data_IF_488263221841
#
_entry.id   IF_488263221841
#
_cell.length_a   1.000
_cell.length_b   1.000
_cell.length_c   1.000
_cell.angle_alpha   90.00
_cell.angle_beta   90.00
_cell.angle_gamma   90.00
#
_symmetry.space_group_name_H-M   'P 1'
#
loop_
_entity.id
_entity.type
_entity.pdbx_description
1 polymer ?
#
# COMPACT_ATOMS: atom_id res chain seq x y z
N UNK A 1 20.04 -2.34 -11.67
CA UNK A 1 19.65 -1.31 -10.63
C UNK A 1 19.34 -1.57 -9.43
N UNK A 2 19.71 -1.00 -8.47
CA UNK A 2 19.18 -1.54 -6.70
C UNK A 2 18.25 -0.96 -6.42
N UNK A 3 17.41 -2.01 -5.74
CA UNK A 3 16.02 -1.48 -5.25
C UNK A 3 15.64 -2.30 -3.89
N UNK A 4 14.85 -1.91 -2.68
CA UNK A 4 14.42 -2.38 -1.83
C UNK A 4 12.80 -3.25 -1.80
N UNK A 5 12.95 -4.21 -2.35
CA UNK A 5 11.38 -4.81 -2.47
C UNK A 5 11.24 -6.44 -1.31
N UNK A 6 9.98 -6.21 -0.78
CA UNK A 6 9.64 -7.27 0.00
C UNK A 6 8.08 -7.66 -0.69
N UNK A 7 7.63 -8.80 -0.61
CA UNK A 7 6.52 -9.09 -0.47
C UNK A 7 6.09 -10.52 0.44
N UNK A 8 4.58 -10.67 0.67
CA UNK A 8 4.39 -11.69 1.32
C UNK A 8 3.36 -12.15 1.18
N UNK A 9 2.85 -13.68 0.97
CA UNK A 9 1.04 -13.77 1.09
C UNK A 9 0.80 -14.43 2.64
N UNK A 10 -0.25 -14.46 3.27
CA UNK A 10 -0.77 -14.99 4.08
C UNK A 10 -2.07 -15.23 3.81
N UNK A 11 -2.21 -17.03 4.20
CA UNK A 11 -3.18 -17.53 4.00
C UNK A 11 -4.05 -18.15 5.33
N UNK A 12 -5.06 -18.20 5.69
CA UNK A 12 -5.80 -18.08 6.68
C UNK A 12 -7.38 -19.20 6.12
N UNK A 13 -7.00 -20.54 5.61
CA UNK A 13 -8.05 -21.60 4.78
C UNK A 13 -9.50 -21.24 6.22
N UNK A 14 -9.29 -22.06 6.90
CA UNK A 14 -10.34 -21.57 7.34
C UNK A 14 -11.42 -20.18 8.11
N UNK A 15 -10.63 -19.29 7.61
CA UNK A 15 -11.35 -17.88 7.14
C UNK A 15 -11.76 -17.41 5.71
N UNK A 16 -11.28 -18.37 4.96
CA UNK A 16 -11.67 -17.97 3.35
C UNK A 16 -10.56 -16.83 2.78
N UNK A 17 -9.66 -16.51 3.37
CA UNK A 17 -8.99 -15.40 3.54
C UNK A 17 -7.71 -15.33 3.06
N UNK A 18 -7.29 -14.51 2.34
CA UNK A 18 -5.90 -14.49 1.44
C UNK A 18 -5.84 -13.05 1.77
N UNK A 19 -4.03 -12.77 2.24
CA UNK A 19 -3.35 -11.63 2.07
C UNK A 19 -2.16 -11.25 1.18
N UNK A 20 -2.15 -10.45 0.91
CA UNK A 20 -0.95 -9.99 -0.24
C UNK A 20 -0.14 -8.90 0.70
N UNK A 21 0.92 -8.82 1.56
CA UNK A 21 1.44 -7.47 2.19
C UNK A 21 2.99 -7.30 1.39
N UNK A 22 2.86 -5.95 0.56
CA UNK A 22 3.95 -5.04 0.64
C UNK A 22 4.90 -4.69 2.10
N UNK A 23 5.89 -5.51 2.04
CA UNK A 23 6.80 -4.71 2.97
C UNK A 23 7.34 -3.25 3.14
N UNK A 24 7.25 -1.99 4.21
CA UNK A 24 7.26 -1.03 3.91
C UNK A 24 9.42 -0.47 3.52
N UNK A 25 9.75 0.50 3.95
CA UNK A 25 11.37 0.61 3.50
C UNK A 25 11.41 -0.05 4.90
N UNK A 26 12.98 -0.68 4.25
CA UNK A 26 13.98 -1.03 5.85
C UNK A 26 15.00 0.29 5.94
N UNK A 27 15.84 0.29 7.09
CA UNK A 27 16.63 0.74 7.49
C UNK A 27 17.84 0.95 6.20
N UNK A 28 17.90 0.84 5.10
CA UNK A 28 18.50 0.58 4.13
C UNK A 28 19.09 1.90 3.44
N UNK A 29 20.13 2.35 2.97
CA UNK A 29 20.50 3.66 1.97
C UNK A 29 19.78 3.41 0.77
N UNK A 30 19.02 2.12 0.42
CA UNK A 30 18.25 2.01 -0.81
C UNK A 30 17.31 2.36 -0.40
N UNK A 31 16.65 1.86 0.60
CA UNK A 31 15.12 1.87 0.83
C UNK A 31 15.17 3.20 1.20
N UNK A 32 15.62 4.59 1.68
CA UNK A 32 16.03 5.41 1.76
C UNK A 32 15.77 6.94 0.30
N UNK A 33 16.43 5.86 -0.25
CA UNK A 33 16.36 6.55 -1.90
C UNK A 33 15.46 7.09 -2.52
N UNK A 34 14.51 5.78 -2.56
CA UNK A 34 13.19 5.22 -3.12
C UNK A 34 12.39 6.13 -2.90
N UNK A 35 12.25 6.18 -1.13
CA UNK A 35 11.49 6.97 -0.36
C UNK A 35 11.62 8.73 -0.95
N UNK A 36 12.67 8.90 -0.97
CA UNK A 36 12.75 10.15 -1.85
C UNK A 36 13.11 10.16 -2.91
N UNK A 37 12.52 9.03 -4.17
CA UNK A 37 12.08 8.80 -5.13
C UNK A 37 10.29 9.29 -5.54
N UNK A 38 10.12 8.48 -4.33
CA UNK A 38 8.37 8.56 -4.42
C UNK A 38 7.71 9.68 -4.65
N UNK A 39 8.27 10.95 -4.14
CA UNK A 39 8.17 12.41 -3.99
C UNK A 39 7.79 12.63 -5.32
N UNK A 40 9.15 12.58 -6.07
CA UNK A 40 8.89 13.00 -7.66
C UNK A 40 9.02 12.52 -8.95
N UNK A 41 8.94 11.59 -8.66
CA UNK A 41 8.69 10.01 -9.57
C UNK A 41 7.49 9.42 -9.67
N UNK A 42 7.25 9.09 -11.11
CA UNK A 42 5.93 8.60 -11.52
C UNK A 42 6.07 7.23 -11.22
N UNK A 43 7.22 6.73 -11.16
CA UNK A 43 7.28 5.24 -10.66
C UNK A 43 8.95 4.53 -10.55
N UNK A 44 8.53 4.13 -9.10
CA UNK A 44 10.47 3.82 -8.80
C UNK A 44 10.34 2.49 -8.97
N UNK A 45 11.85 1.43 -8.96
CA UNK A 45 11.67 0.28 -9.43
C UNK A 45 11.07 -0.82 -8.22
N UNK A 46 10.71 -0.36 -7.22
CA UNK A 46 9.60 -1.08 -6.32
C UNK A 46 8.66 -1.57 -6.93
N UNK A 47 8.32 -0.32 -7.41
CA UNK A 47 6.93 -0.22 -8.32
C UNK A 47 6.35 -1.40 -9.31
N UNK A 48 7.43 -1.57 -10.06
CA UNK A 48 7.77 -2.57 -10.91
C UNK A 48 7.33 -4.26 -10.47
N UNK A 49 8.24 -4.07 -9.82
CA UNK A 49 8.24 -5.41 -8.73
C UNK A 49 7.07 -6.05 -7.89
N UNK A 50 6.23 -4.65 -7.54
CA UNK A 50 4.81 -4.64 -6.94
C UNK A 50 3.80 -4.95 -7.52
N UNK A 51 4.01 -4.60 -8.98
CA UNK A 51 2.81 -5.20 -10.03
C UNK A 51 3.08 -6.31 -10.62
N UNK A 52 4.63 -6.90 -10.45
CA UNK A 52 4.97 -7.99 -11.58
C UNK A 52 4.58 -9.47 -10.00
N UNK A 53 4.81 -8.67 -8.77
CA UNK A 53 4.61 -9.49 -8.27
C UNK A 53 2.86 -9.98 -7.89
N UNK A 54 1.98 -9.05 -7.99
CA UNK A 54 0.61 -9.36 -8.42
C UNK A 54 0.35 -9.53 -9.20
N UNK A 55 0.24 -9.62 -10.06
CA UNK A 55 0.22 -10.01 -11.63
C UNK A 55 0.86 -11.82 -11.44
N UNK A 56 1.58 -12.11 -10.68
CA UNK A 56 2.08 -13.81 -11.27
C UNK A 56 1.36 -14.27 -9.92
N UNK A 57 1.15 -13.66 -8.72
CA UNK A 57 0.22 -14.41 -7.51
C UNK A 57 -0.88 -14.41 -7.42
N UNK A 58 -1.75 -13.19 -7.90
CA UNK A 58 -3.09 -12.98 -7.66
C UNK A 58 -3.75 -13.72 -8.20
N UNK A 59 -3.69 -14.04 -9.34
CA UNK A 59 -4.41 -15.36 -10.01
C UNK A 59 -4.51 -16.55 -9.42
N UNK A 60 -4.08 -16.89 -8.72
CA UNK A 60 -4.03 -18.07 -8.19
C UNK A 60 -4.48 -18.15 -6.88
N UNK A 61 -4.94 -17.22 -5.98
CA UNK A 61 -5.60 -16.88 -4.97
C UNK A 61 -6.94 -16.71 -4.97
N UNK A 62 -7.65 -17.64 -3.65
CA UNK A 62 -9.13 -17.82 -3.51
C UNK A 62 -9.79 -16.61 -2.55
N UNK A 63 -10.93 -16.69 -2.45
CA UNK A 63 -11.84 -16.30 -1.44
C UNK A 63 -11.88 -14.79 -1.05
N UNK A 64 -11.63 -14.42 0.17
CA UNK A 64 -11.89 -13.28 0.46
C UNK A 64 -10.18 -13.14 0.38
N UNK A 65 -9.74 -11.85 -0.78
CA UNK A 65 -8.44 -11.47 -0.80
C UNK A 65 -8.51 -10.12 -0.33
N UNK A 66 -7.36 -9.86 0.38
CA UNK A 66 -6.60 -8.36 0.96
C UNK A 66 -5.48 -8.01 0.13
N UNK A 67 -5.44 -6.92 0.08
CA UNK A 67 -3.83 -6.37 -0.59
C UNK A 67 -3.72 -4.88 0.45
N UNK A 68 -2.52 -5.65 0.58
CA UNK A 68 -2.18 -4.29 1.96
C UNK A 68 -0.38 -3.74 2.14
N UNK A 69 -0.35 -2.85 2.57
CA UNK A 69 0.81 -2.56 3.24
C UNK A 69 1.08 -1.06 4.00
N UNK A 70 2.21 -1.53 4.73
CA UNK A 70 2.26 -0.12 5.86
C UNK A 70 3.53 0.96 4.77
N UNK A 71 3.64 2.27 5.22
CA UNK A 71 4.26 2.85 4.65
C UNK A 71 4.50 3.24 3.49
N UNK A 72 5.78 3.08 2.57
CA UNK A 72 6.30 2.65 1.23
C UNK A 72 5.20 0.95 1.05
N UNK A 73 5.27 0.21 1.73
CA UNK A 73 4.72 -0.88 1.28
C UNK A 73 3.30 -0.74 0.99
N UNK A 74 2.60 0.20 1.56
CA UNK A 74 1.12 0.64 1.02
C UNK A 74 0.53 1.53 0.33
N UNK A 75 1.81 2.27 -0.22
CA UNK A 75 2.02 3.20 -1.62
C UNK A 75 1.85 1.74 -2.71
N UNK A 76 3.14 0.51 -2.93
CA UNK A 76 3.21 -0.36 -3.72
C UNK A 76 1.79 -1.05 -3.84
N UNK A 77 1.38 -1.45 -2.74
CA UNK A 77 -0.01 -2.19 -2.67
C UNK A 77 -1.43 -1.26 -3.52
N UNK A 78 -1.44 -0.20 -3.36
CA UNK A 78 -2.00 1.04 -3.92
C UNK A 78 -1.54 1.09 -5.73
N UNK A 79 -0.21 1.49 -5.64
CA UNK A 79 0.07 1.46 -7.36
C UNK A 79 -0.11 0.53 -7.86
N UNK A 80 0.28 -0.54 -7.50
CA UNK A 80 0.26 -2.03 -8.40
C UNK A 80 -1.26 -1.77 -8.66
N UNK A 81 -2.02 -1.99 -7.75
CA UNK A 81 -3.58 -2.69 -7.92
C UNK A 81 -4.16 -1.43 -8.98
N UNK A 82 -3.85 -0.25 -8.53
CA UNK A 82 -3.93 0.56 -10.08
C UNK A 82 -3.86 0.07 -11.36
N UNK A 83 -2.53 -0.06 -11.11
CA UNK A 83 -1.99 -0.08 -12.44
C UNK A 83 -2.40 -1.59 -12.97
N UNK A 84 -2.73 -2.80 -12.47
CA UNK A 84 -3.07 -4.10 -12.79
C UNK A 84 -4.69 -3.84 -13.57
N UNK A 85 -5.05 -5.05 -14.52
CA UNK A 85 -6.03 -5.17 -15.20
C UNK A 85 -7.11 -5.41 -14.34
N UNK A 86 -8.34 -5.30 -15.26
CA UNK A 86 -9.70 -5.08 -14.59
C UNK A 86 -9.88 -6.30 -13.65
N UNK A 87 -9.60 -7.48 -14.79
CA UNK A 87 -10.07 -8.90 -14.19
C UNK A 87 -8.69 -8.77 -12.39
N UNK A 88 -7.43 -8.50 -12.49
CA UNK A 88 -6.80 -8.76 -11.43
C UNK A 88 -7.54 -7.71 -10.43
N UNK A 89 -8.22 -6.46 -10.81
CA UNK A 89 -8.98 -5.99 -9.52
C UNK A 89 -10.19 -6.20 -8.99
N UNK A 90 -10.77 -6.87 -9.98
CA UNK A 90 -12.16 -7.48 -9.36
C UNK A 90 -11.98 -8.89 -8.60
N UNK A 91 -10.59 -9.23 -8.17
CA UNK A 91 -10.26 -10.19 -7.33
C UNK A 91 -10.15 -9.73 -6.07
N UNK A 92 -9.85 -8.59 -6.29
CA UNK A 92 -9.16 -8.09 -4.90
C UNK A 92 -10.60 -7.39 -3.98
N UNK A 93 -10.88 -7.85 -2.78
CA UNK A 93 -11.57 -7.74 -2.13
C UNK A 93 -11.57 -6.36 -1.20
N UNK A 94 -10.74 -6.34 -0.68
CA UNK A 94 -9.84 -4.66 0.20
C UNK A 94 -8.24 -4.37 -0.36
N UNK A 95 -8.24 -3.16 -0.34
CA UNK A 95 -6.85 -2.87 -0.37
C UNK A 95 -6.92 -1.99 1.79
N UNK A 96 -5.74 -2.60 2.02
CA UNK A 96 -5.54 -1.81 3.82
C UNK A 96 -4.29 -1.30 3.35
N UNK A 97 -4.31 0.06 3.45
CA UNK A 97 -3.40 0.50 3.80
C UNK A 97 -2.91 1.92 4.74
N UNK A 98 -1.95 1.38 5.32
CA UNK A 98 -1.61 1.56 6.78
C UNK A 98 -0.85 2.94 6.96
N UNK A 99 -0.84 3.98 7.15
CA UNK A 99 0.17 5.11 7.47
C UNK A 99 0.88 5.37 5.91
N UNK A 100 0.45 5.28 4.81
CA UNK A 100 0.78 5.25 3.28
C UNK A 100 1.12 6.50 2.49
N UNK A 101 1.92 6.75 1.70
CA UNK A 101 1.67 7.71 1.17
C UNK A 101 0.58 7.18 -0.05
N UNK A 102 0.15 8.48 -0.19
CA UNK A 102 -0.73 8.52 -1.69
C UNK A 102 -0.46 8.40 -2.86
N UNK A 103 -0.72 8.94 -4.02
CA UNK A 103 -0.22 8.85 -5.30
C UNK A 103 -0.31 10.25 -6.17
N UNK A 104 0.76 9.82 -6.99
CA UNK A 104 0.22 11.19 -8.08
C UNK A 104 -0.94 11.95 -8.07
N UNK A 105 -0.88 12.67 -8.61
CA UNK A 105 -3.15 13.37 -9.35
C UNK A 105 -3.34 12.90 -10.33
N UNK A 106 -2.19 12.29 -10.96
CA UNK A 106 -2.83 12.14 -12.66
C UNK A 106 -3.36 10.36 -12.51
N UNK A 107 -2.87 9.93 -11.37
CA UNK A 107 -3.26 8.21 -11.47
C UNK A 107 -4.67 8.03 -10.27
N UNK A 108 -4.99 9.26 -9.16
CA UNK A 108 -6.20 9.92 -9.01
C UNK A 108 -7.46 9.35 -10.06
N UNK A 109 -6.91 10.55 -11.15
CA UNK A 109 -8.18 10.53 -12.02
C UNK A 109 -8.53 9.04 -13.08
N UNK A 110 -7.73 8.33 -12.45
CA UNK A 110 -7.42 6.65 -13.39
C UNK A 110 -9.37 6.04 -13.48
N UNK A 111 -9.44 5.62 -14.02
CA UNK A 111 -11.01 4.67 -14.13
C UNK A 111 -10.63 4.00 -12.68
N UNK A 112 -9.80 3.10 -12.92
CA UNK A 112 -9.27 2.04 -12.54
C UNK A 112 -9.10 2.36 -10.74
N UNK A 113 -8.71 3.93 -10.57
CA UNK A 113 -8.34 4.12 -9.47
C UNK A 113 -9.70 4.23 -8.39
N UNK A 114 -10.51 4.72 -9.44
CA UNK A 114 -11.91 5.16 -8.90
C UNK A 114 -12.80 3.95 -8.35
N UNK A 115 -12.26 2.73 -9.52
CA UNK A 115 -13.44 1.37 -9.37
C UNK A 115 -12.51 0.55 -7.85
N UNK A 116 -11.03 1.46 -7.64
CA UNK A 116 -10.64 0.50 -6.16
C UNK A 116 -10.85 1.15 -5.00
N UNK A 117 -11.82 2.69 -5.08
CA UNK A 117 -11.98 3.50 -4.05
C UNK A 117 -12.78 3.11 -3.27
N UNK A 118 -13.79 2.37 -3.78
CA UNK A 118 -14.81 1.54 -2.48
C UNK A 118 -13.95 0.51 -1.68
N UNK A 119 -12.88 -0.36 -2.16
CA UNK A 119 -12.66 -1.25 -1.37
C UNK A 119 -11.20 -0.80 -0.51
N UNK A 120 -11.24 0.45 -0.71
CA UNK A 120 -9.84 0.95 -0.13
C UNK A 120 -10.28 1.21 1.59
N UNK A 121 -9.80 0.73 2.54
CA UNK A 121 -9.43 1.18 3.81
C UNK A 121 -8.01 2.05 3.96
N UNK A 122 -8.10 2.90 3.92
CA UNK A 122 -7.13 4.02 4.93
C UNK A 122 -6.58 4.33 6.12
N UNK A 123 -6.26 3.87 7.22
CA UNK A 123 -5.50 3.94 8.42
C UNK A 123 -4.20 4.44 8.64
N UNK A 124 -4.73 5.93 9.19
CA UNK A 124 -3.01 6.74 9.74
C UNK A 124 -3.27 6.95 10.92
N UNK A 125 -2.33 7.43 11.25
CA UNK A 125 -2.45 7.83 12.89
C UNK A 125 -2.72 9.23 12.70
N UNK A 126 -2.98 10.00 14.35
CA UNK A 126 -3.51 11.34 14.25
C UNK A 126 -2.91 12.19 13.85
N UNK A 127 -1.35 12.29 14.29
CA UNK A 127 -0.22 13.07 13.75
C UNK A 127 0.72 12.60 12.84
N UNK A 128 -0.01 11.74 11.61
CA UNK A 128 0.66 11.10 10.83
C UNK A 128 1.27 12.06 9.71
N UNK A 129 2.97 12.06 9.59
CA UNK A 129 3.44 12.60 8.32
C UNK A 129 3.55 12.01 7.34
N UNK A 130 4.09 10.28 7.35
CA UNK A 130 4.04 9.76 6.09
C UNK A 130 2.67 9.36 5.18
N UNK A 131 1.39 9.29 6.04
CA UNK A 131 0.20 9.03 5.77
C UNK A 131 -0.67 10.67 4.58
N UNK A 132 0.33 11.72 5.07
CA UNK A 132 -0.49 12.83 4.40
C UNK A 132 0.25 13.76 3.08
N UNK A 133 1.16 12.12 2.56
CA UNK A 133 2.53 12.47 1.49
C UNK A 133 1.47 12.28 0.35
N UNK A 134 1.63 13.19 -0.92
CA UNK A 134 1.12 12.98 -1.85
C UNK A 134 0.09 13.42 -2.00
N UNK A 135 -0.68 12.25 -3.10
CA UNK A 135 -2.24 13.05 -3.22
C UNK A 135 -3.68 11.70 -2.72
N UNK A 136 -4.88 12.03 -2.27
CA UNK A 136 -5.48 11.33 -1.91
C UNK A 136 -6.90 11.33 -2.20
N UNK A 137 -7.61 11.05 -2.43
CA UNK A 137 -9.20 10.76 -3.12
C UNK A 137 -10.18 10.04 -2.59
N UNK A 138 -9.29 9.65 -0.71
CA UNK A 138 -10.45 8.88 0.17
C UNK A 138 -9.75 9.40 1.42
N UNK A 139 -11.06 9.75 2.61
CA UNK A 139 -11.33 10.24 3.57
C UNK A 139 -10.26 8.52 4.17
N UNK A 140 -9.11 8.67 5.26
CA UNK A 140 -8.54 8.42 6.60
C UNK A 140 -9.53 7.67 7.46
N UNK A 141 -9.40 6.56 8.06
CA UNK A 141 -9.70 6.67 9.20
C UNK A 141 -8.56 6.94 10.60
N UNK A 142 -8.63 7.80 11.27
CA UNK A 142 -7.63 8.01 12.38
C UNK A 142 -8.29 7.32 13.60
N UNK A 143 -6.25 6.68 13.80
CA UNK A 143 -6.19 5.72 15.33
C UNK A 143 -5.32 6.97 16.40
N UNK A 144 -5.99 6.42 17.35
CA UNK A 144 -4.91 6.94 18.62
C UNK A 144 -3.78 6.46 18.28
N UNK A 145 -2.30 7.01 18.51
CA UNK A 145 -1.43 6.78 19.07
C UNK A 145 -0.55 7.00 20.07
N UNK A 146 0.50 6.57 20.64
CA UNK A 146 1.83 6.89 21.37
C UNK A 146 2.77 7.64 20.74
N UNK A 147 3.40 8.43 21.40
CA UNK A 147 3.96 9.29 21.35
C UNK A 147 4.05 10.65 20.16
N UNK A 148 4.53 11.22 19.37
CA UNK A 148 4.56 12.51 18.48
C UNK A 148 5.15 12.72 17.20
N UNK A 149 4.34 13.05 16.13
CA UNK A 149 4.46 13.34 15.10
C UNK A 149 5.21 12.27 14.30
N UNK A 150 6.30 12.05 13.80
CA UNK A 150 7.07 10.47 12.84
C UNK A 150 6.85 9.19 13.62
N UNK A 151 7.51 9.53 15.19
CA UNK A 151 6.99 8.24 16.16
C UNK A 151 6.11 7.65 15.75
N UNK A 152 4.72 8.14 15.98
CA UNK A 152 3.22 7.60 15.37
C UNK A 152 2.97 6.67 14.18
N UNK A 153 4.54 6.94 13.58
CA UNK A 153 4.57 6.06 12.34
C UNK A 153 4.64 4.57 12.41
N UNK A 154 5.45 4.67 13.72
CA UNK A 154 5.49 2.94 14.30
C UNK A 154 3.96 2.23 14.47
N UNK A 155 3.50 1.31 13.77
CA UNK A 155 2.13 0.63 13.75
C UNK A 155 2.18 -0.35 15.59
N UNK A 156 3.02 -0.12 15.91
CA UNK A 156 3.25 -0.56 17.60
C UNK A 156 2.87 0.13 18.64
N UNK A 157 2.82 1.37 18.05
CA UNK A 157 2.36 2.19 19.57
C UNK A 157 1.09 3.26 18.75
N UNK A 158 0.33 1.98 17.66
CA UNK A 158 -1.22 2.27 17.54
C UNK A 158 -1.76 1.86 18.46
N UNK A 159 -3.12 2.38 19.08
CA UNK A 159 -4.29 1.97 20.27
C UNK A 159 -5.37 1.48 19.44
N UNK A 160 -5.32 -0.10 19.02
CA UNK A 160 -6.07 -0.42 18.27
C UNK A 160 -7.35 -1.39 19.13
#
# INVERSE_FOLDING_TARGET
MEKQFAAMIFSLPELDYQQIVFRGTDDSVIGWKEDFQLTYSREIPAHRSAMAFLEKHLPNLSGHIVVSGHSKGGNLALYSAVQSSTVLREQIAELLLLDSPGLMKSLLEKPSYQELKAKMTVVRPQESVVGVMLYWDKVAKLVAADGIGIAQHNVLLWQV
#
